data_IF_522878902445
#
_entry.id   IF_522878902445
#
_cell.length_a   1.000
_cell.length_b   1.000
_cell.length_c   1.000
_cell.angle_alpha   90.00
_cell.angle_beta   90.00
_cell.angle_gamma   90.00
#
_symmetry.space_group_name_H-M   'P 1'
#
loop_
_entity.id
_entity.type
_entity.pdbx_description
1 polymer ?
#
# COMPACT_ATOMS: atom_id res chain seq x y z
N UNK A 1 -13.70 16.63 6.59
CA UNK A 1 -13.29 15.52 7.25
C UNK A 1 -11.67 15.61 7.49
N UNK A 2 -10.82 15.12 7.89
CA UNK A 2 -9.55 14.91 8.27
C UNK A 2 -8.76 13.78 7.03
N UNK A 3 -8.67 13.59 5.77
CA UNK A 3 -8.10 12.45 4.83
C UNK A 3 -7.08 12.00 5.67
N UNK A 4 -6.64 12.08 7.31
CA UNK A 4 -5.11 11.70 7.10
C UNK A 4 -5.60 9.84 7.18
N UNK A 5 -4.52 9.79 6.21
CA UNK A 5 -4.16 8.66 5.87
C UNK A 5 -3.36 8.15 7.68
N UNK A 6 -3.94 6.92 8.13
CA UNK A 6 -3.48 6.86 9.09
C UNK A 6 -2.08 6.41 9.39
N UNK A 7 -1.07 7.17 10.42
CA UNK A 7 0.17 7.38 10.49
C UNK A 7 0.27 5.85 11.33
N UNK A 8 0.40 4.80 10.28
CA UNK A 8 1.25 3.23 11.27
C UNK A 8 2.42 3.92 10.97
N UNK A 9 3.06 4.66 10.08
CA UNK A 9 4.76 4.98 9.81
C UNK A 9 5.46 5.59 11.43
N UNK A 10 4.54 5.87 12.39
CA UNK A 10 5.48 5.81 13.64
C UNK A 10 5.10 4.28 14.66
N UNK A 11 5.01 3.03 13.86
CA UNK A 11 4.93 1.65 14.59
C UNK A 11 6.12 1.01 13.77
N UNK A 12 6.48 1.55 12.36
CA UNK A 12 7.66 1.02 11.77
C UNK A 12 8.93 0.76 12.29
N UNK A 13 9.60 -0.15 11.89
CA UNK A 13 10.86 -0.48 12.00
C UNK A 13 11.43 -1.31 10.89
N UNK A 14 11.62 -0.47 9.86
CA UNK A 14 11.85 -1.05 8.93
C UNK A 14 13.49 -2.05 8.22
N UNK A 15 14.17 -1.89 9.82
CA UNK A 15 15.75 -2.69 9.65
C UNK A 15 15.09 -3.83 10.67
N UNK A 16 14.15 -4.14 11.12
CA UNK A 16 13.04 -5.44 12.19
C UNK A 16 12.00 -5.62 11.73
N UNK A 17 11.40 -6.14 10.10
CA UNK A 17 10.11 -6.08 10.06
C UNK A 17 9.27 -7.13 10.53
N UNK A 18 10.21 -8.18 11.39
CA UNK A 18 9.43 -9.21 12.38
C UNK A 18 9.36 -8.40 13.62
N UNK A 19 9.56 -7.95 14.11
CA UNK A 19 9.48 -7.05 15.40
C UNK A 19 8.21 -6.02 15.07
N UNK A 20 8.10 -5.60 14.15
CA UNK A 20 7.07 -4.85 13.20
C UNK A 20 6.07 -5.87 13.37
N UNK A 21 6.03 -6.51 12.67
CA UNK A 21 4.71 -7.68 12.54
C UNK A 21 4.12 -7.75 13.61
N UNK A 22 5.24 -8.35 14.36
CA UNK A 22 5.08 -8.65 16.18
C UNK A 22 4.13 -7.38 16.70
N UNK A 23 4.28 -6.42 16.55
CA UNK A 23 3.45 -4.97 17.24
C UNK A 23 2.17 -5.02 16.37
N UNK A 24 2.22 -5.32 14.85
CA UNK A 24 0.86 -5.02 14.19
C UNK A 24 -0.08 -6.25 14.68
N UNK A 25 0.16 -7.29 15.01
CA UNK A 25 -0.75 -8.78 15.76
C UNK A 25 -1.02 -8.14 16.82
N UNK A 26 -0.27 -7.33 17.58
CA UNK A 26 -0.74 -7.11 18.81
C UNK A 26 -1.81 -5.93 18.84
N UNK A 27 -1.58 -5.20 18.32
CA UNK A 27 -2.54 -4.05 17.41
C UNK A 27 -4.10 -4.57 17.41
N UNK A 28 -3.79 -5.57 16.60
CA UNK A 28 -5.09 -6.34 15.95
C UNK A 28 -5.51 -7.29 16.43
N UNK A 29 -4.91 -7.71 17.96
CA UNK A 29 -5.31 -8.65 19.04
C UNK A 29 -6.46 -7.40 19.79
N UNK A 30 -6.28 -5.99 20.19
CA UNK A 30 -7.31 -5.33 20.47
C UNK A 30 -8.18 -5.04 19.68
N UNK A 31 -9.38 -4.28 20.49
CA UNK A 31 -10.61 -3.43 19.54
C UNK A 31 -9.80 -2.56 18.64
N UNK A 32 -10.78 -2.40 17.58
CA UNK A 32 -10.33 -1.59 16.19
C UNK A 32 -11.46 -0.99 16.05
N UNK A 33 -10.97 0.45 15.98
CA UNK A 33 -12.43 1.68 15.94
C UNK A 33 -13.36 1.08 14.88
N UNK A 34 -12.98 0.61 13.79
CA UNK A 34 -13.48 0.28 12.40
C UNK A 34 -13.41 -0.42 11.58
N UNK A 35 -13.88 -0.91 11.04
CA UNK A 35 -13.71 -2.04 9.73
C UNK A 35 -12.06 -1.47 8.95
N UNK A 36 -12.05 -0.42 8.58
CA UNK A 36 -11.84 0.42 7.55
C UNK A 36 -9.98 0.47 8.01
N UNK A 37 -9.64 0.49 9.66
CA UNK A 37 -8.88 1.03 10.45
C UNK A 37 -8.21 -0.77 10.51
N UNK A 38 -8.85 -1.92 10.70
CA UNK A 38 -8.34 -3.16 10.14
C UNK A 38 -8.39 -3.47 9.24
N UNK A 39 -8.64 -3.69 8.52
CA UNK A 39 -7.78 -3.43 6.97
C UNK A 39 -6.88 -2.99 6.59
N UNK A 40 -7.04 -1.87 6.66
CA UNK A 40 -5.18 -0.71 6.28
C UNK A 40 -4.46 -1.30 7.30
N UNK A 41 -4.63 -1.51 8.58
CA UNK A 41 -3.47 -2.23 9.63
C UNK A 41 -3.02 -4.10 8.92
N UNK A 42 -4.10 -4.19 8.42
CA UNK A 42 -3.74 -5.94 7.48
C UNK A 42 -2.73 -5.41 6.85
N UNK A 43 -3.02 -4.46 5.36
CA UNK A 43 -2.18 -4.41 4.80
C UNK A 43 -0.78 -4.10 5.04
N UNK A 44 -0.49 -3.29 6.45
CA UNK A 44 0.84 -3.38 6.90
C UNK A 44 1.37 -4.46 7.39
N UNK A 45 0.37 -5.35 8.26
CA UNK A 45 1.21 -6.61 8.38
C UNK A 45 1.48 -7.60 7.09
N UNK A 46 0.63 -7.68 5.84
CA UNK A 46 0.92 -8.32 4.74
C UNK A 46 2.40 -7.88 3.95
N UNK A 47 2.24 -5.99 3.87
CA UNK A 47 3.72 -5.71 4.09
C UNK A 47 4.70 -6.61 4.92
N UNK A 48 4.51 -6.20 6.10
CA UNK A 48 5.75 -7.05 7.03
C UNK A 48 6.57 -8.04 6.22
N UNK A 49 5.55 -9.11 6.20
CA UNK A 49 5.48 -10.86 5.88
C UNK A 49 6.11 -10.46 4.35
N UNK A 50 5.87 -9.86 3.50
CA UNK A 50 6.66 -9.31 1.81
C UNK A 50 7.72 -9.41 2.26
N UNK A 51 8.14 -8.40 3.33
CA UNK A 51 9.63 -8.15 3.02
C UNK A 51 10.48 -8.89 4.24
N UNK A 52 10.06 -9.71 4.55
CA UNK A 52 10.73 -11.29 4.71
C UNK A 52 10.78 -12.36 3.98
N UNK A 53 9.80 -12.20 3.01
CA UNK A 53 9.92 -13.15 2.34
C UNK A 53 8.67 -14.21 2.46
N UNK A 54 7.99 -14.04 2.89
CA UNK A 54 6.77 -15.25 3.49
C UNK A 54 5.64 -14.80 2.69
N UNK A 55 5.73 -14.83 1.71
CA UNK A 55 4.45 -14.57 0.37
C UNK A 55 3.76 -15.25 0.30
N UNK A 56 3.58 -16.91 0.87
CA UNK A 56 2.46 -17.21 1.07
C UNK A 56 1.65 -16.82 2.73
N UNK A 57 2.49 -16.57 3.67
CA UNK A 57 1.44 -15.47 4.59
C UNK A 57 0.94 -14.14 4.14
N UNK A 58 1.71 -13.01 3.22
CA UNK A 58 1.13 -11.98 3.43
C UNK A 58 0.07 -12.44 2.02
N UNK A 59 0.12 -13.32 1.31
CA UNK A 59 -0.78 -13.36 0.02
C UNK A 59 -2.38 -14.08 1.17
N UNK A 60 -2.26 -14.64 2.25
CA UNK A 60 -3.31 -15.13 2.63
C UNK A 60 -3.80 -13.61 3.74
N UNK A 61 -3.13 -13.00 3.82
CA UNK A 61 -3.75 -11.75 4.55
C UNK A 61 -4.33 -10.78 3.63
N UNK A 62 -3.68 -10.84 2.59
CA UNK A 62 -4.73 -10.04 1.34
C UNK A 62 -5.67 -10.60 0.63
N UNK A 63 -5.82 -12.11 0.37
CA UNK A 63 -6.98 -12.98 0.27
C UNK A 63 -8.01 -12.50 1.46
N UNK A 64 -7.79 -12.41 2.96
CA UNK A 64 -8.72 -11.93 4.02
C UNK A 64 -9.32 -10.82 3.57
N UNK A 65 -8.10 -9.28 3.60
CA UNK A 65 -8.68 -8.07 3.36
C UNK A 65 -9.93 -7.87 2.09
N UNK A 66 -9.26 -8.62 0.85
CA UNK A 66 -9.92 -8.65 -0.67
C UNK A 66 -11.47 -9.65 -0.13
N UNK A 67 -11.68 -10.11 0.85
CA UNK A 67 -12.79 -10.69 0.77
C UNK A 67 -13.56 -10.28 1.35
N UNK A 68 -13.20 -9.00 2.77
CA UNK A 68 -13.55 -7.77 3.35
C UNK A 68 -13.57 -6.96 2.54
N UNK A 69 -13.38 -6.35 1.76
CA UNK A 69 -13.49 -4.95 0.97
C UNK A 69 -15.09 -4.59 0.86
N UNK A 70 -14.88 -3.64 0.76
CA UNK A 70 -16.57 -2.85 0.25
C UNK A 70 -16.31 -1.37 -0.77
N UNK A 71 -17.44 -0.90 -1.43
CA UNK A 71 -17.11 0.33 -2.02
C UNK A 71 -16.88 1.62 -0.81
N UNK A 72 -17.14 1.40 0.21
CA UNK A 72 -17.38 2.15 1.31
C UNK A 72 -15.84 2.27 2.15
N UNK A 73 -14.96 1.62 1.30
CA UNK A 73 -13.45 1.43 2.00
C UNK A 73 -12.26 1.93 0.81
N UNK A 74 -12.51 2.69 0.11
CA UNK A 74 -11.42 3.45 -0.40
C UNK A 74 -10.16 3.15 -0.48
N UNK A 75 -9.66 3.91 0.89
CA UNK A 75 -7.80 3.97 1.49
C UNK A 75 -7.67 2.35 1.78
N UNK A 76 -8.12 1.85 2.42
CA UNK A 76 -7.90 -0.06 2.32
C UNK A 76 -8.19 -0.70 0.96
N UNK A 77 -9.04 -0.39 0.11
CA UNK A 77 -9.22 -0.78 -0.77
C UNK A 77 -7.45 -0.56 -1.73
N UNK A 78 -7.27 0.44 -1.93
CA UNK A 78 -5.79 0.98 -2.61
C UNK A 78 -4.87 0.53 -1.89
N UNK A 79 -4.58 0.43 -0.51
CA UNK A 79 -3.03 -0.32 0.07
C UNK A 79 -3.32 -1.37 0.11
N UNK A 80 -4.59 -2.11 -0.35
CA UNK A 80 -4.71 -3.54 -0.77
C UNK A 80 -4.06 -3.90 -2.08
N UNK A 81 -4.17 -2.98 -3.00
CA UNK A 81 -3.54 -3.04 -4.34
C UNK A 81 -1.88 -3.02 -4.06
N UNK A 82 -1.80 -1.51 -3.60
CA UNK A 82 -0.17 -1.31 -3.50
C UNK A 82 0.50 -2.71 -2.90
N UNK A 83 0.21 -3.38 -1.34
CA UNK A 83 0.64 -4.84 -1.15
C UNK A 83 0.85 -6.19 -2.14
N UNK A 84 -0.51 -5.99 -2.52
CA UNK A 84 -0.56 -7.10 -3.60
C UNK A 84 0.29 -7.07 -4.28
N UNK A 85 0.58 -6.16 -5.07
CA UNK A 85 1.10 -5.83 -5.89
C UNK A 85 3.25 -5.70 -5.42
N UNK A 86 3.43 -5.41 -4.59
CA UNK A 86 4.83 -5.30 -3.75
C UNK A 86 4.87 -6.70 -3.47
N UNK A 87 4.25 -7.89 -2.61
CA UNK A 87 3.77 -8.90 -2.76
C UNK A 87 4.44 -9.83 -3.63
N UNK A 88 3.75 -9.79 -5.24
CA UNK A 88 3.87 -10.17 -6.60
C UNK A 88 5.36 -9.81 -7.38
N UNK A 89 5.51 -8.55 -7.26
CA UNK A 89 6.95 -8.16 -7.73
C UNK A 89 8.18 -8.91 -6.95
N UNK A 90 8.01 -8.67 -5.44
CA UNK A 90 9.31 -9.33 -4.90
C UNK A 90 9.01 -10.55 -5.08
N UNK A 91 8.40 -11.66 -5.21
CA UNK A 91 8.25 -12.49 -5.99
C UNK A 91 8.50 -12.70 -6.96
N UNK A 92 9.34 -11.68 -7.54
CA UNK A 92 10.12 -11.53 -9.34
C UNK A 92 8.36 -11.72 -10.43
N UNK A 93 7.17 -11.78 -9.79
CA UNK A 93 5.87 -11.72 -10.79
C UNK A 93 5.81 -9.81 -11.04
N UNK A 94 7.01 -9.37 -11.64
CA UNK A 94 6.34 -8.00 -11.75
C UNK A 94 5.41 -7.52 -12.97
N UNK A 95 5.18 -8.36 -14.08
CA UNK A 95 4.11 -8.73 -14.97
C UNK A 95 2.57 -8.54 -14.51
N UNK A 96 2.46 -9.65 -13.32
CA UNK A 96 1.29 -9.35 -12.31
C UNK A 96 1.08 -8.71 -11.71
N UNK A 97 2.08 -8.20 -10.91
CA UNK A 97 2.25 -6.65 -9.90
C UNK A 97 1.16 -5.60 -10.98
N UNK A 98 2.12 -5.22 -12.06
CA UNK A 98 1.78 -3.78 -12.48
C UNK A 98 0.37 -3.68 -12.68
N UNK A 99 -0.95 -4.44 -12.55
CA UNK A 99 -2.20 -4.22 -13.23
C UNK A 99 -2.71 -3.67 -11.35
N UNK A 100 -1.98 -4.66 -10.32
CA UNK A 100 -2.66 -3.72 -9.13
C UNK A 100 -1.92 -2.33 -8.69
N UNK A 101 -0.74 -1.85 -9.14
CA UNK A 101 0.12 -0.72 -8.98
C UNK A 101 -1.12 0.42 -10.11
N UNK A 102 -1.53 0.11 -11.21
CA UNK A 102 -2.05 1.06 -11.75
C UNK A 102 -3.46 1.00 -11.29
N UNK A 103 -4.08 0.00 -11.04
CA UNK A 103 -5.58 0.46 -9.82
C UNK A 103 -5.45 1.14 -8.68
N UNK A 104 -4.25 1.02 -7.59
CA UNK A 104 -3.77 1.97 -6.47
C UNK A 104 -3.94 3.09 -6.63
N UNK A 105 -3.24 3.77 -8.02
CA UNK A 105 -2.66 5.03 -8.60
C UNK A 105 -3.98 5.57 -8.72
N UNK A 106 -4.76 4.96 -9.83
CA UNK A 106 -6.33 5.40 -10.30
C UNK A 106 -7.08 5.82 -8.95
N UNK A 107 -7.12 4.87 -7.83
CA UNK A 107 -8.44 4.85 -7.02
C UNK A 107 -7.12 6.09 -6.01
N UNK A 108 -6.43 5.79 -5.46
CA UNK A 108 -5.33 6.63 -4.83
C UNK A 108 -6.19 8.62 -5.14
N UNK A 109 -5.92 8.87 -6.54
CA UNK A 109 -6.22 10.31 -6.83
C UNK A 109 -7.84 10.31 -6.82
N UNK A 110 -8.29 9.44 -7.20
CA UNK A 110 -9.96 9.47 -7.08
C UNK A 110 -10.47 10.08 -5.59
N UNK A 111 -9.66 8.98 -4.29
CA UNK A 111 -10.03 9.62 -3.18
C UNK A 111 -9.39 10.92 -2.46
N UNK A 112 -8.37 11.65 -3.17
CA UNK A 112 -7.38 12.27 -2.56
C UNK A 112 -5.79 11.89 -1.78
N UNK A 113 -6.06 10.63 -1.45
CA UNK A 113 -4.67 9.99 -1.06
C UNK A 113 -3.44 10.09 -1.95
N UNK A 114 -3.01 11.59 -1.61
CA UNK A 114 -2.07 11.74 -2.69
C UNK A 114 -0.80 11.02 -2.14
N UNK A 115 0.11 10.47 -0.89
CA UNK A 115 1.02 9.97 -0.50
C UNK A 115 0.77 8.48 -1.66
N UNK A 116 0.15 8.20 -1.08
CA UNK A 116 -0.74 6.64 -1.77
C UNK A 116 -0.76 6.57 -3.04
N UNK A 117 -1.26 7.83 -3.85
CA UNK A 117 -1.09 8.19 -5.36
C UNK A 117 0.51 7.90 -5.82
N UNK A 118 1.06 8.84 -4.76
CA UNK A 118 2.94 8.80 -5.66
C UNK A 118 3.25 7.69 -5.48
N UNK A 119 3.31 6.99 -4.12
CA UNK A 119 3.77 5.72 -3.78
C UNK A 119 3.40 4.34 -4.89
N UNK A 120 2.26 4.52 -5.22
CA UNK A 120 1.69 3.76 -6.55
C UNK A 120 2.15 3.86 -7.89
N UNK A 121 2.40 5.30 -8.19
CA UNK A 121 3.16 5.52 -9.36
C UNK A 121 4.17 5.36 -9.55
N UNK A 122 4.75 5.28 -8.36
CA UNK A 122 6.43 4.86 -8.11
C UNK A 122 6.63 3.69 -8.60
N UNK A 123 5.93 2.67 -7.82
CA UNK A 123 5.62 1.40 -7.82
C UNK A 123 5.37 0.55 -9.11
N UNK A 124 4.45 1.53 -10.03
CA UNK A 124 4.22 1.28 -11.81
C UNK A 124 5.73 1.72 -12.22
N UNK A 125 6.37 2.30 -11.60
CA UNK A 125 7.68 2.72 -12.45
C UNK A 125 8.59 1.79 -12.36
N UNK A 126 9.03 1.10 -11.03
CA UNK A 126 9.27 -0.49 -11.02
C UNK A 126 9.58 -0.91 -11.59
N UNK A 127 7.97 -1.56 -12.45
CA UNK A 127 7.56 -2.76 -13.01
C UNK A 127 7.45 -2.51 -14.41
N UNK A 128 8.04 -1.26 -14.88
CA UNK A 128 7.52 -0.50 -16.47
C UNK A 128 9.08 -0.77 -17.07
N UNK A 129 8.39 -0.99 -18.38
CA UNK A 129 10.25 -0.42 -19.54
C UNK A 129 10.47 0.06 -19.32
N UNK A 130 11.77 0.39 -19.55
CA UNK A 130 13.09 1.32 -18.92
C UNK A 130 12.33 2.86 -19.65
N UNK A 131 11.61 2.86 -20.80
CA UNK A 131 11.31 4.17 -21.61
C UNK A 131 9.81 4.41 -20.86
N UNK A 132 8.93 3.62 -19.78
CA UNK A 132 7.73 3.97 -19.03
C UNK A 132 8.19 4.38 -17.92
N UNK A 133 9.08 4.02 -17.81
CA UNK A 133 9.69 4.36 -15.90
C UNK A 133 9.89 5.74 -16.01
N UNK A 134 10.55 6.84 -17.05
CA UNK A 134 10.41 8.05 -16.69
C UNK A 134 9.43 8.39 -17.01
N UNK A 135 8.72 8.30 -17.37
CA UNK A 135 7.21 8.69 -17.90
C UNK A 135 6.22 8.35 -16.30
N UNK A 136 6.75 7.56 -15.70
CA UNK A 136 6.18 7.48 -14.61
C UNK A 136 6.13 8.68 -13.68
N UNK A 137 7.76 8.43 -13.39
CA UNK A 137 8.58 8.90 -12.27
C UNK A 137 8.00 10.38 -12.30
N UNK A 138 8.42 11.13 -13.62
CA UNK A 138 7.53 12.32 -14.19
C UNK A 138 6.04 13.28 -13.47
N UNK A 139 5.21 11.26 -13.66
CA UNK A 139 4.01 11.69 -13.27
C UNK A 139 4.17 11.81 -11.73
N UNK A 140 4.49 11.10 -11.20
CA UNK A 140 4.89 10.73 -9.57
C UNK A 140 5.04 12.39 -9.03
N UNK A 141 6.26 12.80 -9.82
CA UNK A 141 6.90 14.44 -9.24
C UNK A 141 5.76 15.04 -9.36
N UNK A 142 4.97 15.40 -10.69
CA UNK A 142 4.48 16.68 -11.15
C UNK A 142 2.93 16.70 -9.89
N UNK A 143 2.37 15.42 -9.79
CA UNK A 143 1.10 15.24 -9.23
C UNK A 143 1.75 15.42 -7.38
N UNK A 144 2.85 15.06 -6.67
CA UNK A 144 3.39 15.72 -5.64
C UNK A 144 3.45 17.18 -5.44
N UNK A 145 4.37 17.59 -6.59
CA UNK A 145 4.65 19.12 -6.62
C UNK A 145 2.64 19.87 -6.38
N UNK A 146 2.21 19.05 -6.99
CA UNK A 146 0.76 20.14 -7.03
C UNK A 146 0.29 19.21 -5.63
N UNK A 147 0.01 18.28 -5.06
CA UNK A 147 -0.77 18.72 -3.83
C UNK A 147 -0.07 19.37 -2.70
N UNK A 148 -1.37 19.39 -1.86
CA UNK A 148 -1.15 20.77 -0.92
C UNK A 148 -1.20 20.22 0.66
N UNK A 149 -0.84 18.57 0.67
CA UNK A 149 -0.82 17.26 1.73
C UNK A 149 0.84 17.80 2.32
N UNK A 150 0.69 17.84 3.60
CA UNK A 150 2.36 18.13 4.46
C UNK A 150 2.70 16.55 4.16
N UNK A 151 4.54 16.79 3.50
CA UNK A 151 5.20 15.87 3.25
C UNK A 151 4.68 14.64 2.26
N UNK A 152 3.89 15.26 1.41
CA UNK A 152 3.67 15.30 -0.03
C UNK A 152 5.04 15.39 -1.09
N UNK A 153 5.34 16.70 -0.74
CA UNK A 153 6.22 17.76 -1.49
C UNK A 153 8.08 17.40 -0.94
#
# INVERSE_FOLDING_TARGET
>A
MDNSVRDFDGWWDYGDPAGTASRFRARLAEPMPDEAYRLELLTQLARTEGLQRNFAAAHAILDEIESALTEALPVAWVRYHLERGRVLNSAGEGGLARPHFQAAWDGARQVGADSLAVDAAHMVAIVAEPDEQILWNEQAIAYAEASEQPGVR
#
